data_IF_652915979641
#
_entry.id   IF_652915979641
#
_cell.length_a   1.000
_cell.length_b   1.000
_cell.length_c   1.000
_cell.angle_alpha   90.00
_cell.angle_beta   90.00
_cell.angle_gamma   90.00
#
_symmetry.space_group_name_H-M   'P 1'
#
loop_
_entity.id
_entity.type
_entity.pdbx_description
1 polymer ?
#
# COMPACT_ATOMS: atom_id res chain seq x y z
N UNK A 1 9.66 11.23 -8.26
CA UNK A 1 8.09 12.16 -8.03
C UNK A 1 7.53 10.95 -7.44
N UNK A 2 6.23 10.86 -6.69
CA UNK A 2 5.39 9.95 -6.37
C UNK A 2 4.03 10.78 -6.42
N UNK A 3 3.20 9.54 -6.81
CA UNK A 3 1.96 9.61 -6.97
C UNK A 3 1.03 9.90 -5.59
N UNK A 4 0.16 10.68 -5.30
CA UNK A 4 -0.34 10.42 -4.31
C UNK A 4 -1.95 10.01 -4.26
N UNK A 5 -2.40 9.10 -4.00
CA UNK A 5 -3.80 8.05 -4.52
C UNK A 5 -4.88 8.53 -3.34
N UNK A 6 -5.96 9.12 -3.84
CA UNK A 6 -6.85 9.30 -2.50
C UNK A 6 -8.34 9.25 -3.16
N UNK A 7 -8.14 8.85 -4.35
CA UNK A 7 -9.79 8.29 -5.51
C UNK A 7 -9.69 7.15 -5.79
N UNK A 8 -10.84 6.52 -5.66
CA UNK A 8 -10.65 4.67 -5.93
C UNK A 8 -10.24 4.26 -7.28
N UNK A 9 -10.39 5.58 -8.21
CA UNK A 9 -10.58 5.64 -9.41
C UNK A 9 -8.53 5.27 -10.04
N UNK A 10 -8.31 5.96 -9.17
CA UNK A 10 -6.40 6.36 -9.78
C UNK A 10 -6.15 4.85 -8.89
N UNK A 11 -6.42 4.34 -7.47
CA UNK A 11 -6.72 3.13 -7.30
C UNK A 11 -6.53 2.13 -8.12
N UNK A 12 -7.30 1.90 -8.68
CA UNK A 12 -7.60 1.34 -9.88
C UNK A 12 -6.89 0.66 -11.55
N UNK A 13 -6.09 2.44 -11.33
CA UNK A 13 -5.13 2.48 -12.64
C UNK A 13 -3.85 1.82 -11.96
N UNK A 14 -3.43 1.98 -10.58
CA UNK A 14 -2.54 1.80 -9.51
C UNK A 14 -2.51 -0.10 -9.67
N UNK A 15 -3.74 -0.85 -9.30
CA UNK A 15 -3.84 -2.02 -9.30
C UNK A 15 -3.64 -2.88 -10.50
N UNK A 16 -4.25 -2.07 -11.85
CA UNK A 16 -3.59 -2.65 -13.44
C UNK A 16 -2.51 -2.62 -13.69
N UNK A 17 -1.59 -1.62 -13.32
CA UNK A 17 -0.17 -2.07 -13.11
C UNK A 17 0.74 -2.54 -12.63
N UNK A 18 0.07 -3.01 -11.16
CA UNK A 18 0.75 -4.34 -10.55
C UNK A 18 0.69 -5.47 -10.97
N UNK A 19 -0.18 -5.47 -12.31
CA UNK A 19 -0.60 -7.08 -13.05
C UNK A 19 1.00 -7.13 -13.49
N UNK A 20 1.79 -6.26 -13.91
CA UNK A 20 2.66 -6.20 -14.78
C UNK A 20 3.84 -6.53 -13.70
N UNK A 21 3.86 -5.94 -12.94
CA UNK A 21 5.18 -6.64 -11.74
C UNK A 21 4.87 -7.43 -11.03
N UNK A 22 6.05 -7.99 -10.55
CA UNK A 22 6.31 -9.37 -9.33
C UNK A 22 6.49 -9.34 -7.85
N UNK A 23 7.44 -7.91 -8.37
CA UNK A 23 8.06 -7.45 -6.91
C UNK A 23 8.03 -6.11 -6.14
N UNK A 24 7.20 -5.82 -5.13
CA UNK A 24 6.55 -4.43 -4.50
C UNK A 24 7.63 -4.64 -3.24
N UNK A 25 8.17 -3.13 -3.41
CA UNK A 25 8.43 -2.30 -2.17
C UNK A 25 7.55 -1.56 -1.68
N UNK A 26 7.31 -1.93 0.16
CA UNK A 26 6.11 -1.41 0.84
C UNK A 26 6.60 -1.08 2.19
N UNK A 27 5.95 0.09 2.39
CA UNK A 27 5.49 0.62 3.92
C UNK A 27 4.79 1.32 4.15
N UNK A 28 4.48 1.46 5.87
CA UNK A 28 3.35 2.25 6.18
C UNK A 28 3.05 3.24 7.20
N UNK A 29 2.11 3.88 7.38
CA UNK A 29 2.00 5.01 8.53
C UNK A 29 0.69 5.28 9.14
N UNK A 30 0.79 4.39 10.49
CA UNK A 30 -0.42 4.28 11.07
C UNK A 30 -0.41 5.43 12.29
N UNK A 31 -1.65 5.78 12.69
CA UNK A 31 -2.47 6.59 13.80
C UNK A 31 -2.21 5.32 15.05
N UNK A 32 -1.75 5.64 15.97
CA UNK A 32 -2.15 4.84 17.38
C UNK A 32 -2.21 5.37 18.76
N UNK A 33 -3.08 6.91 18.18
CA UNK A 33 -3.45 7.66 19.39
C UNK A 33 -5.01 7.05 19.68
N UNK A 34 -5.56 6.68 21.16
CA UNK A 34 -6.61 6.87 21.53
C UNK A 34 -7.56 5.34 20.90
N UNK A 35 -6.88 4.44 20.39
CA UNK A 35 -7.35 3.24 19.79
C UNK A 35 -6.82 1.92 19.86
N UNK A 36 -7.80 0.87 19.75
CA UNK A 36 -7.12 -0.83 20.29
C UNK A 36 -6.43 -1.05 19.13
N UNK A 37 -6.88 -0.73 17.94
CA UNK A 37 -5.91 -0.71 16.67
C UNK A 37 -5.32 0.11 15.99
N UNK A 38 -4.08 0.26 15.57
CA UNK A 38 -3.58 1.02 14.78
C UNK A 38 -4.29 1.47 13.46
N UNK A 39 -4.66 2.98 12.99
CA UNK A 39 -5.37 3.46 11.91
C UNK A 39 -4.37 3.00 10.63
N UNK A 40 -4.46 2.84 9.84
CA UNK A 40 -3.90 3.28 8.78
C UNK A 40 -4.13 4.61 8.33
N UNK A 41 -3.10 5.32 8.00
CA UNK A 41 -2.73 6.27 7.53
C UNK A 41 -2.23 6.83 5.82
N UNK A 42 -1.19 6.11 5.69
CA UNK A 42 -0.60 5.99 4.49
C UNK A 42 -0.16 4.82 4.29
N UNK A 43 -0.62 4.05 3.04
CA UNK A 43 0.17 2.32 2.19
C UNK A 43 1.29 3.30 1.07
N UNK A 44 2.70 2.91 1.51
CA UNK A 44 3.50 2.94 0.71
C UNK A 44 3.64 2.11 -0.28
N UNK A 45 3.80 2.31 -1.97
CA UNK A 45 4.24 1.33 -2.27
C UNK A 45 4.95 1.88 -3.59
N UNK A 46 6.02 1.00 -4.15
CA UNK A 46 7.30 1.33 -5.06
C UNK A 46 6.76 -0.20 -6.30
N UNK A 47 6.77 0.43 -7.70
CA UNK A 47 6.53 -0.95 -8.65
C UNK A 47 7.55 0.10 -9.27
N UNK A 48 8.47 -0.86 -9.72
CA UNK A 48 9.43 -1.16 -10.89
C UNK A 48 10.18 0.49 -11.01
N UNK A 49 10.31 1.46 -9.49
CA UNK A 49 10.96 2.80 -9.22
C UNK A 49 9.71 3.75 -9.35
N UNK A 50 8.40 3.40 -9.96
CA UNK A 50 7.29 4.27 -9.28
C UNK A 50 6.55 4.11 -8.32
N UNK A 51 6.44 5.35 -7.70
CA UNK A 51 6.01 5.59 -6.34
C UNK A 51 4.71 6.19 -5.91
N UNK A 52 4.18 5.22 -5.44
CA UNK A 52 2.40 5.80 -4.79
C UNK A 52 2.45 5.77 -3.38
N UNK A 53 1.37 6.22 -2.99
CA UNK A 53 1.34 7.17 -1.73
C UNK A 53 -0.43 7.22 -1.59
N UNK A 54 -0.54 5.92 -0.86
CA UNK A 54 -2.52 5.43 -0.96
C UNK A 54 -2.76 6.18 0.53
N UNK A 55 -3.86 6.70 0.60
CA UNK A 55 -4.59 7.22 1.68
C UNK A 55 -5.61 6.33 2.27
N UNK A 56 -4.99 5.24 3.26
CA UNK A 56 -5.28 4.65 4.17
C UNK A 56 -7.16 4.80 4.75
N UNK A 57 -7.28 6.18 4.75
CA UNK A 57 -8.04 6.43 5.33
C UNK A 57 -9.55 6.66 4.85
N UNK A 58 -9.36 7.01 3.09
CA UNK A 58 -10.72 6.88 2.28
C UNK A 58 -10.49 5.75 1.13
N UNK A 59 -9.50 5.03 0.99
CA UNK A 59 -9.31 3.73 0.09
C UNK A 59 -9.87 2.63 0.33
N UNK A 60 -10.76 1.88 -0.67
CA UNK A 60 -10.99 0.71 -0.22
C UNK A 60 -9.39 -0.23 -0.59
N UNK A 61 -8.69 -0.90 0.18
CA UNK A 61 -7.55 -1.31 -0.59
C UNK A 61 -8.27 -2.73 -0.15
N UNK A 62 -8.96 -3.69 -0.42
CA UNK A 62 -9.24 -5.09 0.15
C UNK A 62 -8.61 -5.73 -1.44
N UNK A 63 -8.62 -4.89 -2.82
CA UNK A 63 -7.96 -5.69 -3.82
C UNK A 63 -6.52 -5.29 -4.26
N UNK A 64 -6.39 -4.44 -3.53
CA UNK A 64 -4.83 -4.19 -3.19
C UNK A 64 -4.17 -4.87 -2.42
N UNK A 65 -4.91 -5.51 -1.44
CA UNK A 65 -4.48 -6.58 -0.18
C UNK A 65 -4.05 -8.22 -1.36
N UNK A 66 -5.31 -8.30 -2.43
CA UNK A 66 -5.07 -9.20 -2.79
C UNK A 66 -3.93 -9.51 -3.93
N UNK A 67 -3.16 -8.32 -4.33
CA UNK A 67 -2.67 -7.86 -5.35
C UNK A 67 -0.90 -8.59 -4.58
N UNK A 68 -1.41 -7.79 -3.24
CA UNK A 68 0.36 -7.62 -2.37
C UNK A 68 0.30 -9.67 -1.37
N UNK A 69 -0.51 -9.57 -1.38
CA UNK A 69 -0.82 -10.97 -0.92
C UNK A 69 -0.16 -12.57 -2.24
N UNK A 70 -0.38 -11.72 -3.36
CA UNK A 70 0.00 -12.81 -4.58
C UNK A 70 0.99 -12.40 -5.47
N UNK A 71 2.11 -11.23 -5.15
CA UNK A 71 2.93 -11.25 -5.49
C UNK A 71 3.92 -12.32 -5.31
N UNK A 72 5.12 -12.02 -6.08
CA UNK A 72 5.75 -13.41 -5.89
C UNK A 72 6.84 -12.94 -4.96
N UNK A 73 7.31 -11.02 -4.32
CA UNK A 73 8.10 -10.79 -3.85
C UNK A 73 7.37 -9.40 -2.83
N UNK A 74 7.31 -9.37 -1.70
CA UNK A 74 6.89 -8.08 -1.11
C UNK A 74 8.61 -7.70 -0.26
N UNK A 75 8.91 -6.47 -0.06
CA UNK A 75 10.22 -6.06 0.61
C UNK A 75 9.46 -4.94 1.16
N UNK A 76 10.17 -5.26 2.30
CA UNK A 76 9.70 -4.41 3.90
C UNK A 76 11.39 -4.00 4.28
N UNK A 77 11.07 -2.86 5.36
CA UNK A 77 12.08 -2.73 6.09
C UNK A 77 11.49 -2.97 7.76
N UNK A 78 12.13 -3.83 8.58
CA UNK A 78 11.50 -3.75 10.12
C UNK A 78 10.15 -3.95 10.11
N UNK A 79 9.52 -4.82 9.76
CA UNK A 79 7.90 -4.59 9.12
C UNK A 79 6.69 -5.57 10.30
N UNK A 80 7.40 -5.42 11.50
CA UNK A 80 6.79 -6.24 12.88
C UNK A 80 5.72 -5.36 12.93
N UNK A 81 5.91 -4.31 12.65
CA UNK A 81 4.35 -3.59 13.39
C UNK A 81 3.28 -3.16 11.74
N UNK A 82 3.93 -3.43 10.72
CA UNK A 82 3.30 -3.49 9.51
C UNK A 82 2.30 -4.89 9.02
N UNK A 83 2.93 -5.68 9.78
CA UNK A 83 2.28 -7.26 9.69
C UNK A 83 0.89 -7.39 10.56
N UNK A 84 1.00 -6.43 11.89
CA UNK A 84 0.22 -6.64 12.96
C UNK A 84 -1.10 -6.92 12.64
#
# INVERSE_FOLDING_TARGET
MFQFIQQQEDLAVLLHKMEHCSTYALDTEFIKVDTLYPKLGVCQINLDGQVALLDGTVLDLTHFWDKVFNAQQNIFHACSEDID
#
